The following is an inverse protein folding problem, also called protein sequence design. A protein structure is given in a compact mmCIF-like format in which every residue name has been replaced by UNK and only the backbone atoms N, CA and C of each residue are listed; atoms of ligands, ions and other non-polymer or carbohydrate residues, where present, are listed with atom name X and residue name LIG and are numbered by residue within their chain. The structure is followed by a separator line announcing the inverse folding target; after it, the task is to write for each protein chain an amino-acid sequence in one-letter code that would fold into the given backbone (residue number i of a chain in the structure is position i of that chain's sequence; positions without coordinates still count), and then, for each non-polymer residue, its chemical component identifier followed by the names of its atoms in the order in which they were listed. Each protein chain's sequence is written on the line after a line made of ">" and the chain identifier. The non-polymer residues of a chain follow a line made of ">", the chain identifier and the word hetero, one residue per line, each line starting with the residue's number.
data_IF_513115762094
#
_entry.id   IF_513115762094
#
_cell.length_a   1.000
_cell.length_b   1.000
_cell.length_c   1.000
_cell.angle_alpha   90.00
_cell.angle_beta   90.00
_cell.angle_gamma   90.00
#
_symmetry.space_group_name_H-M   'P 1'
#
loop_
_entity.id
_entity.type
_entity.pdbx_description
1 polymer ?
#
# COMPACT_ATOMS: atom_id res chain seq x y z
N UNK A 1 -8.93 -12.02 19.29
CA UNK A 1 -9.79 -12.16 18.88
C UNK A 1 -10.85 -11.00 18.06
N UNK A 2 -11.36 -9.93 18.68
CA UNK A 2 -11.84 -9.05 18.16
C UNK A 2 -11.62 -8.24 17.12
N UNK A 3 -10.06 -8.46 16.37
CA UNK A 3 -9.63 -8.12 15.61
C UNK A 3 -9.74 -8.86 14.21
N UNK A 4 -10.15 -10.46 14.56
CA UNK A 4 -10.16 -11.49 13.45
C UNK A 4 -11.45 -11.36 13.07
N UNK A 5 -12.71 -10.96 14.14
CA UNK A 5 -14.05 -10.47 13.66
C UNK A 5 -14.31 -9.64 12.54
N UNK A 6 -13.71 -8.31 12.54
CA UNK A 6 -13.60 -7.28 11.63
C UNK A 6 -13.00 -8.07 10.28
N UNK A 7 -12.01 -8.57 10.47
CA UNK A 7 -11.28 -9.14 8.91
C UNK A 7 -12.56 -10.32 8.27
N UNK A 8 -13.33 -10.84 8.74
CA UNK A 8 -14.14 -11.61 8.53
C UNK A 8 -15.20 -10.94 7.71
N UNK A 9 -15.76 -9.57 8.15
CA UNK A 9 -16.78 -8.82 7.62
C UNK A 9 -15.95 -8.02 6.17
N UNK A 10 -14.54 -7.78 6.42
CA UNK A 10 -14.00 -6.88 5.22
C UNK A 10 -13.78 -7.98 4.06
N UNK A 11 -13.87 -9.21 4.17
CA UNK A 11 -13.68 -9.92 2.65
C UNK A 11 -14.67 -10.19 2.06
N UNK A 12 -16.66 -10.35 2.65
CA UNK A 12 -17.01 -10.19 1.69
C UNK A 12 -17.45 -8.66 0.84
N UNK A 13 -16.72 -7.40 1.61
CA UNK A 13 -16.92 -6.36 1.31
C UNK A 13 -15.70 -6.18 0.13
N UNK A 14 -14.69 -6.76 0.20
CA UNK A 14 -13.63 -6.64 -0.67
C UNK A 14 -14.02 -7.71 -2.35
N UNK A 15 -14.85 -8.60 -2.09
CA UNK A 15 -15.24 -9.52 -3.47
C UNK A 15 -16.60 -8.48 -3.89
N UNK A 16 -17.59 -7.73 -3.43
CA UNK A 16 -18.93 -7.58 -4.11
C UNK A 16 -18.14 -6.06 -4.57
N UNK A 17 -17.13 -5.49 -4.01
CA UNK A 17 -17.07 -4.06 -4.51
C UNK A 17 -16.57 -4.31 -6.49
N UNK A 18 -15.12 -4.98 -6.14
CA UNK A 18 -15.28 -4.84 -7.65
C UNK A 18 -16.37 -5.10 -8.69
N UNK A 19 -16.99 -6.13 -8.05
CA UNK A 19 -18.52 -6.30 -8.79
C UNK A 19 -19.49 -5.38 -8.90
N UNK A 20 -19.77 -4.67 -8.35
CA UNK A 20 -20.46 -3.10 -8.49
C UNK A 20 -19.70 -2.44 -9.36
N UNK A 21 -18.66 -1.65 -8.70
CA UNK A 21 -17.95 -0.88 -9.58
C UNK A 21 -16.85 -1.27 -10.55
N UNK A 22 -16.90 -2.30 -11.35
CA UNK A 22 -16.96 -3.19 -12.85
C UNK A 22 -17.69 -2.08 -13.58
N UNK A 23 -18.47 -2.28 -13.78
CA UNK A 23 -19.62 -1.22 -14.54
C UNK A 23 -19.20 -0.35 -14.54
N UNK A 24 -18.47 0.98 -13.73
CA UNK A 24 -18.21 2.07 -13.66
C UNK A 24 -16.73 2.49 -13.88
N UNK A 25 -15.61 1.23 -13.38
CA UNK A 25 -14.51 1.35 -13.63
C UNK A 25 -13.92 1.03 -15.12
N UNK A 26 -14.31 0.49 -15.84
CA UNK A 26 -14.38 -0.37 -17.19
C UNK A 26 -15.11 1.16 -17.86
N UNK A 27 -13.80 2.15 -17.88
CA UNK A 27 -14.03 3.44 -18.99
C UNK A 27 -12.90 3.10 -20.27
N UNK A 28 -12.95 3.54 -21.20
CA UNK A 28 -12.45 3.87 -22.23
C UNK A 28 -10.83 4.52 -22.52
N UNK A 29 -10.93 4.76 -21.06
CA UNK A 29 -9.28 5.26 -20.57
C UNK A 29 -9.24 4.43 -19.23
N UNK A 30 -8.73 3.62 -18.89
CA UNK A 30 -8.69 2.62 -17.85
C UNK A 30 -7.54 3.47 -16.64
N UNK A 31 -6.55 3.96 -17.13
CA UNK A 31 -5.18 3.91 -16.61
C UNK A 31 -5.33 5.67 -16.10
N UNK A 32 -6.55 6.57 -16.65
CA UNK A 32 -6.84 7.88 -16.15
C UNK A 32 -7.26 7.82 -14.80
N UNK A 33 -8.24 6.41 -14.71
CA UNK A 33 -8.87 5.78 -13.14
C UNK A 33 -7.67 6.19 -12.29
N UNK A 34 -6.57 4.98 -12.96
CA UNK A 34 -5.31 4.70 -11.89
C UNK A 34 -4.65 5.91 -11.58
N UNK A 35 -4.52 6.84 -12.41
CA UNK A 35 -3.87 8.25 -12.31
C UNK A 35 -4.57 8.86 -11.24
N UNK A 36 -5.96 9.50 -11.47
CA UNK A 36 -6.44 9.95 -10.39
C UNK A 36 -6.56 9.27 -9.36
N UNK A 37 -6.46 8.36 -8.66
CA UNK A 37 -6.63 6.67 -7.80
C UNK A 37 -5.23 7.39 -6.88
N UNK A 38 -3.92 7.56 -7.78
CA UNK A 38 -2.88 7.63 -6.81
C UNK A 38 -2.75 9.27 -5.70
N UNK A 39 -3.32 10.31 -6.20
CA UNK A 39 -3.70 11.15 -5.04
C UNK A 39 -4.08 10.98 -3.72
N UNK A 40 -5.29 9.68 -4.05
CA UNK A 40 -6.46 9.15 -2.63
C UNK A 40 -5.27 8.15 -1.92
N UNK A 41 -4.70 7.45 -2.76
CA UNK A 41 -3.92 6.72 -2.19
C UNK A 41 -2.71 7.03 -1.70
N UNK A 42 -2.18 8.37 -1.95
CA UNK A 42 -1.20 8.97 -0.89
C UNK A 42 -1.79 9.51 -0.16
N UNK A 43 -2.81 10.37 -0.13
CA UNK A 43 -3.39 10.75 1.10
C UNK A 43 -4.22 9.90 2.51
N UNK A 44 -4.43 8.73 2.06
CA UNK A 44 -4.53 7.49 3.17
C UNK A 44 -3.64 7.03 3.61
N UNK A 45 -2.17 7.15 2.76
CA UNK A 45 -1.10 6.93 3.68
C UNK A 45 -0.56 7.66 4.73
N UNK A 46 -0.56 9.03 4.14
CA UNK A 46 -0.65 10.26 5.50
C UNK A 46 -2.17 10.16 6.90
N UNK A 47 -2.98 10.04 6.49
CA UNK A 47 -4.17 9.67 7.03
C UNK A 47 -3.95 8.30 8.21
N UNK A 48 -3.87 7.70 7.29
CA UNK A 48 -3.18 5.97 7.91
C UNK A 48 -1.64 6.36 9.54
N UNK A 49 -1.28 7.26 8.89
CA UNK A 49 0.37 7.11 9.55
C UNK A 49 -0.38 8.48 10.88
N UNK A 50 -1.50 9.38 10.61
CA UNK A 50 -1.80 10.07 11.93
C UNK A 50 -2.71 9.43 12.63
N UNK A 51 -3.60 8.34 12.68
CA UNK A 51 -4.48 7.51 13.11
C UNK A 51 -3.54 6.69 13.90
N UNK A 52 -2.52 6.19 13.11
CA UNK A 52 -1.89 5.53 14.33
C UNK A 52 -1.07 6.12 15.62
N UNK A 53 -0.74 7.78 15.00
CA UNK A 53 -0.28 8.48 16.11
C UNK A 53 -0.74 8.68 17.30
N UNK A 54 -2.97 9.06 16.36
CA UNK A 54 -3.48 9.08 17.36
C UNK A 54 -3.90 7.94 18.05
N UNK A 55 -3.63 6.63 17.83
CA UNK A 55 -4.11 5.66 18.79
C UNK A 55 -3.64 5.68 20.39
N UNK A 56 -2.58 5.92 21.01
CA UNK A 56 -2.19 5.53 21.75
C UNK A 56 -2.71 6.81 22.92
N UNK A 57 -3.58 8.25 22.42
CA UNK A 57 -4.29 8.86 22.87
C UNK A 57 -5.76 8.60 23.36
N UNK A 58 -6.38 7.56 22.44
CA UNK A 58 -7.69 6.85 22.21
C UNK A 58 -7.72 5.51 22.91
N UNK A 59 -6.27 5.23 22.67
CA UNK A 59 -7.18 3.37 23.76
C UNK A 59 -6.39 4.00 25.21
N UNK A 60 -7.18 3.46 26.41
CA UNK A 60 -7.64 3.52 27.31
C UNK A 60 -6.87 1.96 27.62
N UNK A 61 -6.02 1.98 28.77
CA UNK A 61 -4.97 0.48 28.93
C UNK A 61 -5.87 -0.48 28.83
N UNK A 62 -7.49 -0.50 29.49
CA UNK A 62 -8.18 -1.80 29.76
C UNK A 62 -9.11 -2.12 28.87
N UNK A 63 -9.76 -1.25 27.59
CA UNK A 63 -11.05 -0.85 26.75
C UNK A 63 -10.21 -0.60 25.47
N UNK A 64 -10.87 -0.85 24.51
CA UNK A 64 -10.79 -0.33 23.00
C UNK A 64 -11.86 0.01 23.01
N UNK A 65 -12.33 1.36 22.89
CA UNK A 65 -13.90 1.71 22.29
C UNK A 65 -14.42 1.79 21.01
N UNK A 66 -16.16 1.08 21.05
CA UNK A 66 -16.31 0.55 20.20
C UNK A 66 -16.00 1.42 18.88
N UNK A 67 -16.18 2.98 18.68
CA UNK A 67 -16.28 4.14 18.66
C UNK A 67 -14.95 4.13 17.12
N UNK A 68 -13.49 3.52 18.01
CA UNK A 68 -12.12 3.06 17.08
C UNK A 68 -12.14 2.24 15.99
N UNK A 69 -12.94 1.24 16.61
CA UNK A 69 -12.81 0.04 15.38
C UNK A 69 -13.98 0.21 14.59
N UNK A 70 -15.49 1.30 14.41
CA UNK A 70 -15.89 1.65 13.71
C UNK A 70 -15.37 2.79 12.72
N UNK A 71 -14.01 3.45 13.09
CA UNK A 71 -13.74 4.38 12.23
C UNK A 71 -12.62 4.02 11.99
N UNK A 72 -11.85 3.08 12.24
CA UNK A 72 -10.79 2.04 11.57
C UNK A 72 -11.35 1.25 10.55
N UNK A 73 -12.37 0.25 10.61
CA UNK A 73 -12.94 -0.30 9.97
C UNK A 73 -13.66 0.92 8.58
N UNK A 74 -14.10 1.98 8.61
CA UNK A 74 -14.55 3.11 7.94
C UNK A 74 -13.18 3.18 6.88
N UNK A 75 -12.41 3.43 7.44
CA UNK A 75 -10.95 4.61 7.06
C UNK A 75 -10.29 3.36 6.44
N UNK A 76 -10.51 2.14 6.53
CA UNK A 76 -9.50 0.84 5.71
C UNK A 76 -10.36 0.41 4.91
N UNK A 77 -11.97 0.70 4.95
CA UNK A 77 -12.96 0.59 3.75
C UNK A 77 -12.81 1.46 2.73
N UNK A 78 -12.92 2.66 2.92
CA UNK A 78 -12.38 3.75 1.69
C UNK A 78 -10.51 3.63 1.30
N UNK A 79 -9.79 2.93 2.20
CA UNK A 79 -8.87 3.07 1.33
C UNK A 79 -8.49 1.91 0.82
N UNK A 80 -9.32 0.65 0.69
CA UNK A 80 -9.40 -0.38 -0.10
C UNK A 80 -9.91 0.17 -1.01
N UNK A 81 -11.06 0.42 -1.79
CA UNK A 81 -12.00 1.05 -2.43
C UNK A 81 -11.02 1.54 -4.02
N UNK A 82 -10.19 2.16 -2.94
CA UNK A 82 -9.27 3.02 -3.76
C UNK A 82 -8.40 1.90 -4.04
N UNK A 83 -7.78 1.53 -3.70
CA UNK A 83 -6.90 -0.06 -4.27
C UNK A 83 -7.03 -0.81 -5.13
N UNK A 84 -8.87 -1.45 -4.62
CA UNK A 84 -9.69 -1.84 -6.07
C UNK A 84 -9.28 -1.31 -7.29
N UNK A 85 -9.89 0.02 -7.29
CA UNK A 85 -10.07 0.78 -8.61
C UNK A 85 -9.00 0.88 -9.25
N UNK A 86 -7.69 0.83 -8.81
CA UNK A 86 -6.33 0.54 -9.33
C UNK A 86 -5.91 -0.47 -9.75
N UNK A 87 -6.48 -1.76 -9.59
CA UNK A 87 -5.97 -3.04 -9.33
C UNK A 87 -7.20 -3.28 -10.40
N UNK A 88 -8.32 -2.94 -11.07
CA UNK A 88 -9.02 -3.03 -11.89
C UNK A 88 -8.80 -2.64 -13.52
N UNK A 89 -8.78 -0.95 -12.83
CA UNK A 89 -8.33 -0.15 -13.85
C UNK A 89 -6.60 -0.63 -14.43
N UNK A 90 -5.79 -1.34 -13.66
CA UNK A 90 -5.09 -2.03 -14.38
C UNK A 90 -4.94 -3.05 -14.76
N UNK A 91 -5.36 -4.26 -14.88
CA UNK A 91 -5.98 -5.25 -14.98
C UNK A 91 -6.55 -5.14 -16.51
N UNK A 92 -7.67 -4.25 -16.65
CA UNK A 92 -8.09 -3.78 -17.94
C UNK A 92 -7.59 -2.88 -18.67
N UNK A 93 -6.20 -2.48 -18.45
CA UNK A 93 -5.25 -2.60 -19.58
C UNK A 93 -4.45 -3.07 -19.83
N UNK A 94 -4.22 -4.34 -18.98
CA UNK A 94 -2.81 -5.75 -19.35
C UNK A 94 -4.42 -6.26 -20.20
N UNK A 95 -5.43 -6.66 -20.41
CA UNK A 95 -6.32 -6.92 -21.32
C UNK A 95 -6.65 -6.20 -22.74
N UNK A 96 -6.64 -5.36 -22.67
CA UNK A 96 -6.77 -4.58 -23.52
C UNK A 96 -5.54 -4.27 -24.85
N UNK A 97 -4.03 -4.31 -24.28
CA UNK A 97 -2.65 -3.89 -24.54
C UNK A 97 -2.60 -5.70 -25.12
N UNK A 98 -3.07 -6.46 -24.60
CA UNK A 98 -3.01 -7.84 -24.65
C UNK A 98 -3.32 -8.50 -26.47
N UNK A 99 -2.02 -9.07 -27.27
CA UNK A 99 -2.90 -9.30 -28.53
C UNK A 99 -3.74 -10.06 -28.52
N UNK A 100 -4.62 -10.51 -29.22
CA UNK A 100 -5.67 -11.28 -29.38
C UNK A 100 -4.92 -12.93 -29.53
N UNK A 101 -3.86 -13.07 -30.09
CA UNK A 101 -3.41 -14.15 -30.85
C UNK A 101 -2.89 -14.68 -29.93
N UNK A 102 -1.60 -13.99 -28.84
CA UNK A 102 -1.19 -14.27 -27.56
C UNK A 102 -1.75 -13.75 -26.26
N UNK A 103 -3.08 -13.62 -26.33
CA UNK A 103 -3.50 -12.74 -24.59
C UNK A 103 -3.35 -13.53 -23.80
N UNK A 104 -3.54 -14.98 -23.54
CA UNK A 104 -3.24 -15.26 -22.46
C UNK A 104 -1.19 -15.17 -22.05
N UNK A 105 -0.80 -15.56 -23.05
CA UNK A 105 0.60 -15.58 -22.23
C UNK A 105 0.94 -13.76 -22.21
N UNK A 106 0.54 -12.88 -22.61
CA UNK A 106 0.42 -11.05 -22.02
C UNK A 106 0.41 -11.19 -21.21
N UNK A 107 -1.10 -11.37 -21.17
CA UNK A 107 -2.11 -11.08 -19.56
C UNK A 107 -1.25 -11.58 -18.65
N UNK A 108 -0.49 -13.16 -18.63
CA UNK A 108 -0.02 -14.08 -17.48
C UNK A 108 1.32 -13.09 -17.03
N UNK A 109 2.23 -12.88 -17.99
CA UNK A 109 3.19 -12.35 -18.03
C UNK A 109 3.18 -10.77 -17.51
N UNK A 110 2.26 -9.67 -17.80
CA UNK A 110 1.58 -8.82 -16.88
C UNK A 110 1.85 -8.59 -15.55
N UNK A 111 0.56 -9.84 -15.41
CA UNK A 111 0.16 -10.35 -14.10
C UNK A 111 1.16 -10.39 -12.76
N UNK A 112 2.34 -11.28 -13.62
CA UNK A 112 3.55 -11.74 -12.67
C UNK A 112 4.29 -10.69 -12.48
N UNK A 113 4.34 -9.89 -13.68
CA UNK A 113 5.36 -8.34 -13.60
C UNK A 113 4.92 -7.69 -12.08
N UNK A 114 3.62 -7.34 -12.25
CA UNK A 114 2.79 -6.33 -11.51
C UNK A 114 2.76 -7.27 -10.15
N UNK A 115 2.63 -8.51 -9.91
CA UNK A 115 2.67 -8.72 -8.64
C UNK A 115 4.16 -9.03 -8.24
N UNK A 116 5.34 -8.93 -8.72
CA UNK A 116 6.85 -8.77 -8.13
C UNK A 116 7.06 -7.69 -7.96
N UNK A 117 6.41 -6.32 -8.77
CA UNK A 117 6.38 -5.41 -8.65
C UNK A 117 5.48 -3.99 -7.20
N UNK A 118 4.61 -5.47 -6.71
CA UNK A 118 4.17 -4.92 -5.64
C UNK A 118 4.49 -5.51 -4.02
N UNK A 119 5.38 -6.89 -4.33
CA UNK A 119 6.06 -7.45 -3.37
C UNK A 119 7.37 -7.18 -3.17
N UNK A 120 8.17 -6.69 -4.02
CA UNK A 120 9.41 -6.28 -3.52
C UNK A 120 9.97 -5.19 -2.72
N UNK A 121 8.67 -3.92 -2.80
CA UNK A 121 9.19 -3.12 -1.98
C UNK A 121 8.45 -3.17 -0.45
N UNK A 122 7.60 -3.71 -0.33
CA UNK A 122 7.45 -4.53 1.24
C UNK A 122 8.21 -4.73 1.92
N UNK A 123 8.95 -6.07 1.60
CA UNK A 123 10.10 -6.72 2.16
C UNK A 123 11.11 -5.61 2.45
N UNK A 124 11.39 -4.73 1.49
CA UNK A 124 12.65 -3.82 1.55
C UNK A 124 12.21 -2.60 2.42
N UNK A 125 11.18 -2.33 2.45
CA UNK A 125 10.76 -1.17 3.76
C UNK A 125 10.67 -1.65 5.06
N UNK A 126 10.03 -2.97 5.25
CA UNK A 126 10.29 -3.79 6.89
C UNK A 126 11.94 -3.90 7.16
N UNK A 127 12.85 -3.99 5.78
CA UNK A 127 14.43 -4.09 6.31
C UNK A 127 14.87 -2.28 6.51
N UNK A 128 14.58 -1.86 6.31
CA UNK A 128 14.22 -0.24 6.08
C UNK A 128 14.36 0.24 7.42
N UNK A 129 13.07 0.00 7.71
CA UNK A 129 12.40 0.28 9.44
C UNK A 129 13.34 0.18 10.43
N UNK A 130 14.08 -1.09 10.42
CA UNK A 130 14.88 -1.19 11.40
C UNK A 130 16.15 -0.37 11.60
N UNK A 131 17.03 -0.34 10.27
CA UNK A 131 17.56 1.33 10.47
C UNK A 131 17.42 2.32 10.55
N UNK A 132 16.50 2.49 10.30
CA UNK A 132 15.88 4.04 10.36
C UNK A 132 14.91 4.12 11.68
N UNK A 133 14.89 2.99 12.60
CA UNK A 133 14.50 3.17 13.72
C UNK A 133 15.36 3.39 15.06
N UNK A 134 15.22 4.36 16.06
CA UNK A 134 16.31 4.42 16.72
C UNK A 134 15.79 4.68 18.39
N UNK A 135 16.07 3.82 19.36
CA UNK A 135 15.79 4.09 20.42
C UNK A 135 16.96 4.19 21.68
N UNK A 136 16.56 4.29 22.78
CA UNK A 136 17.54 4.56 24.13
C UNK A 136 17.19 3.85 25.55
N UNK A 137 17.85 3.59 26.46
CA UNK A 137 17.43 2.90 27.45
C UNK A 137 17.43 4.02 28.35
N UNK A 138 16.06 4.45 29.52
CA UNK A 138 16.35 5.49 30.14
C UNK A 138 16.82 5.92 31.05
N UNK A 139 17.88 4.65 31.41
CA UNK A 139 18.98 4.51 32.58
C UNK A 139 20.26 4.53 32.06
N UNK A 140 20.56 4.40 30.83
CA UNK A 140 21.55 4.36 29.90
C UNK A 140 21.70 4.53 28.71
N UNK A 141 22.30 5.70 28.40
CA UNK A 141 22.28 6.83 26.87
C UNK A 141 23.09 5.78 25.60
N UNK A 142 24.23 5.03 26.42
CA UNK A 142 25.06 4.29 25.15
C UNK A 142 24.36 2.85 25.32
N UNK A 143 23.42 2.97 25.91
CA UNK A 143 22.29 1.60 25.78
C UNK A 143 21.24 1.92 24.24
N UNK A 144 21.59 1.19 23.40
CA UNK A 144 20.27 1.57 22.49
C UNK A 144 19.24 0.58 21.97
N UNK A 145 19.07 -0.21 23.03
CA UNK A 145 17.99 -1.19 23.15
C UNK A 145 17.55 -1.69 21.61
N UNK A 146 18.58 -2.27 20.69
CA UNK A 146 18.46 -2.43 19.13
C UNK A 146 18.28 -4.22 19.24
N UNK A 147 18.82 -4.81 20.46
CA UNK A 147 18.94 -6.61 20.13
C UNK A 147 18.69 -6.61 21.55
N UNK A 148 17.45 -8.02 21.94
CA UNK A 148 16.98 -8.76 23.03
C UNK A 148 18.09 -8.39 24.35
N UNK A 149 19.15 -8.82 23.90
CA UNK A 149 20.10 -8.82 25.21
C UNK A 149 20.42 -7.07 25.94
N UNK A 150 20.17 -6.20 24.57
CA UNK A 150 20.56 -4.65 25.56
C UNK A 150 18.87 -4.41 25.89
N UNK A 151 18.04 -4.79 25.12
CA UNK A 151 16.46 -5.09 25.73
C UNK A 151 16.37 -5.38 27.33
N UNK A 152 17.05 -6.82 27.34
CA UNK A 152 16.81 -7.27 28.84
C UNK A 152 17.67 -6.47 29.78
N UNK A 153 18.82 -6.03 29.57
CA UNK A 153 20.01 -5.22 30.41
C UNK A 153 19.37 -3.71 30.67
N UNK A 154 18.39 -3.43 30.05
CA UNK A 154 17.59 -1.84 30.20
C UNK A 154 16.93 -2.33 31.14
N UNK A 155 15.78 -3.51 31.01
CA UNK A 155 14.92 -3.56 31.79
C UNK A 155 15.40 -4.44 33.37
N UNK A 156 16.33 -4.99 33.27
CA UNK A 156 16.70 -5.50 34.69
C UNK A 156 17.57 -4.22 35.55
N UNK A 157 17.62 -3.52 34.80
CA UNK A 157 18.13 -2.01 35.84
C UNK A 157 16.98 -1.25 35.98
N UNK A 158 15.59 -1.88 35.98
CA UNK A 158 14.70 -0.68 36.44
C UNK A 158 14.38 0.11 34.86
N UNK A 159 15.22 0.15 33.92
CA UNK A 159 15.30 1.05 32.93
C UNK A 159 13.81 0.78 32.11
N UNK A 160 12.84 1.92 31.44
CA UNK A 160 12.45 1.77 30.26
C UNK A 160 13.32 2.10 28.65
N UNK A 161 13.05 0.76 27.68
CA UNK A 161 13.21 1.57 26.77
C UNK A 161 12.54 2.43 25.86
N UNK A 162 13.10 3.67 25.61
CA UNK A 162 12.38 4.41 25.36
C UNK A 162 12.82 5.07 23.35
N UNK A 163 11.70 4.34 22.32
CA UNK A 163 12.25 4.87 21.35
C UNK A 163 11.89 6.91 21.21
N UNK A 164 13.18 6.74 20.41
CA UNK A 164 13.36 8.00 19.94
C UNK A 164 12.82 8.30 18.72
N UNK A 165 13.41 7.64 18.00
CA UNK A 165 12.65 8.22 16.08
C UNK A 165 12.54 6.83 15.82
N UNK A 166 10.75 6.26 15.38
CA UNK A 166 10.09 5.93 14.74
C UNK A 166 10.35 5.68 13.28
N UNK A 167 11.49 4.69 12.44
CA UNK A 167 11.34 4.48 11.66
C UNK A 167 10.03 4.15 10.38
N UNK A 168 8.92 3.99 11.10
CA UNK A 168 7.49 3.92 10.63
C UNK A 168 7.21 5.37 10.02
N UNK A 169 7.08 6.19 10.81
CA UNK A 169 7.35 7.83 10.45
C UNK A 169 8.02 8.41 9.31
N UNK A 170 9.62 7.88 9.54
CA UNK A 170 10.22 8.81 8.46
C UNK A 170 10.00 7.89 7.45
N UNK A 171 10.09 6.71 6.99
CA UNK A 171 9.78 6.06 6.02
C UNK A 171 8.27 6.36 5.43
N UNK A 172 6.78 6.73 6.10
CA UNK A 172 6.07 7.07 5.40
C UNK A 172 6.05 8.47 4.78
N UNK A 173 6.66 9.50 5.17
CA UNK A 173 7.38 10.29 4.58
C UNK A 173 8.02 10.62 3.62
N UNK A 174 9.26 9.58 3.22
CA UNK A 174 9.94 9.53 1.98
C UNK A 174 9.13 8.93 1.16
N UNK A 175 8.18 7.95 1.44
CA UNK A 175 7.71 7.04 0.49
C UNK A 175 6.58 7.89 -0.08
N UNK A 176 6.22 8.62 0.80
CA UNK A 176 4.79 10.10 0.37
C UNK A 176 5.38 10.75 -1.30
N UNK A 177 7.11 11.61 -0.39
CA UNK A 177 7.43 12.06 -1.34
C UNK A 177 7.99 11.76 -2.71
N UNK A 178 8.42 10.03 -2.58
CA UNK A 178 8.66 9.27 -3.81
C UNK A 178 7.33 9.02 -4.57
N UNK A 179 6.00 8.69 -3.80
CA UNK A 179 5.02 8.59 -5.00
C UNK A 179 4.63 10.03 -5.10
N UNK A 180 4.95 11.59 -4.66
CA UNK A 180 4.83 12.45 -5.66
C UNK A 180 5.54 12.73 -6.67
N UNK A 181 6.49 12.75 -6.73
CA UNK A 181 7.68 12.52 -7.59
C UNK A 181 7.10 11.47 -8.85
N UNK A 182 6.70 10.44 -8.29
CA UNK A 182 6.15 9.69 -9.46
C UNK A 182 5.15 10.10 -9.83
N UNK A 183 4.08 10.44 -9.25
CA UNK A 183 2.67 11.05 -9.85
C UNK A 183 2.87 12.06 -10.94
N UNK A 184 4.00 12.87 -10.77
CA UNK A 184 4.18 13.72 -11.69
C UNK A 184 5.08 13.47 -13.25
N UNK A 185 5.95 12.31 -12.92
CA UNK A 185 6.81 12.06 -13.77
C UNK A 185 5.72 10.78 -14.73
N UNK A 186 5.37 9.74 -13.99
CA UNK A 186 5.25 8.42 -14.36
C UNK A 186 3.83 8.48 -15.15
N UNK A 187 3.05 9.83 -14.54
CA UNK A 187 1.66 10.12 -15.48
C UNK A 187 1.83 10.29 -16.52
N UNK A 188 3.12 10.77 -16.93
CA UNK A 188 3.18 11.27 -18.38
C UNK A 188 3.36 10.47 -18.94
N UNK A 189 4.16 9.01 -18.31
CA UNK A 189 4.58 7.95 -19.32
C UNK A 189 3.55 6.82 -19.46
N UNK A 190 2.77 6.92 -18.50
CA UNK A 190 0.97 6.22 -18.31
C UNK A 190 0.43 7.18 -19.39
N UNK A 191 0.04 7.91 -19.31
CA UNK A 191 -1.13 8.36 -20.58
C UNK A 191 -0.53 8.04 -22.12
N UNK A 192 1.20 8.41 -22.06
CA UNK A 192 1.85 7.77 -23.45
C UNK A 192 1.71 6.63 -23.64
N UNK A 193 1.63 5.68 -22.73
CA UNK A 193 1.37 3.83 -22.88
C UNK A 193 -0.18 4.02 -23.16
N UNK A 194 -0.71 4.35 -22.65
CA UNK A 194 -1.91 4.36 -22.97
C UNK A 194 -2.73 4.95 -24.66
N UNK A 195 -2.19 5.73 -24.82
CA UNK A 195 -2.20 6.88 -26.26
C UNK A 195 -1.57 5.87 -27.44
N UNK A 196 -0.79 4.49 -27.33
CA UNK A 196 -0.39 4.07 -28.29
C UNK A 196 -1.12 2.83 -29.02
N UNK A 197 -1.56 3.05 -29.85
CA UNK A 197 -2.53 2.54 -30.85
C UNK A 197 -2.13 1.00 -30.88
N UNK A 198 -3.26 0.10 -30.66
CA UNK A 198 -3.27 -0.99 -30.94
C UNK A 198 -1.89 -1.97 -31.54
N UNK A 199 -1.82 -1.29 -32.87
CA UNK A 199 -0.84 -1.63 -34.07
C UNK A 199 0.70 -2.05 -33.06
N UNK A 200 0.83 -0.81 -32.46
CA UNK A 200 2.10 -1.08 -31.82
C UNK A 200 2.36 -2.14 -30.61
N UNK A 201 1.21 -2.94 -29.84
CA UNK A 201 1.18 -3.86 -28.60
C UNK A 201 0.78 -5.63 -29.90
N UNK A 202 0.66 -4.61 -30.73
CA UNK A 202 0.13 -6.60 -31.23
C UNK A 202 0.98 -7.05 -32.50
N UNK A 203 1.31 -8.43 -32.91
CA UNK A 203 2.45 -8.30 -33.70
C UNK A 203 1.65 -9.01 -35.11
N UNK A 204 2.12 -8.27 -36.10
CA UNK A 204 1.77 -7.82 -37.24
C UNK A 204 2.27 -10.01 -38.00
N UNK A 205 0.82 -10.40 -38.31
CA UNK A 205 1.37 -11.69 -38.46
C UNK A 205 1.13 -11.37 -40.08
N UNK A 206 2.68 -11.55 -40.74
CA UNK A 206 2.46 -11.75 -42.15
C UNK A 206 2.20 -13.50 -42.53
N UNK A 207 0.48 -12.92 -43.42
CA UNK A 207 0.44 -14.48 -43.73
C UNK A 207 1.40 -14.80 -44.79
N UNK A 208 2.14 -16.00 -44.72
CA UNK A 208 2.38 -16.34 -45.46
C UNK A 208 1.96 -17.53 -46.63
#
# INVERSE_FOLDING_TARGET
>A
EKFAMVALFLIPLQISLPLLLTRYLVSDAPMDVYTKAIPYRLAFNVLAAGFVWLTPHLITKDHIPVHYYVLLTLLYGLHQITLYSMFVSQLSFFARISDPNMGGTYMTLLNTLANLGTSWPNSLILLFVDGFSSSYCSNDLDNNCSCASLIEQCTTGAGECVKWLDGFYVLIVLCTLYGLVWMRWGRHTVHELQRRGDHHWRLSLHKR
#
